data_IF_784420683107
#
_entry.id   IF_784420683107
#
_cell.length_a   1.000
_cell.length_b   1.000
_cell.length_c   1.000
_cell.angle_alpha   90.00
_cell.angle_beta   90.00
_cell.angle_gamma   90.00
#
_symmetry.space_group_name_H-M   'P 1'
#
loop_
_entity.id
_entity.type
_entity.pdbx_description
1 polymer ?
#
# COMPACT_ATOMS: atom_id res chain seq x y z
N UNK A 1 24.66 -30.38 33.53
CA UNK A 1 24.47 -30.55 32.45
C UNK A 1 23.05 -29.29 31.76
N UNK A 2 23.65 -28.11 30.47
CA UNK A 2 23.05 -27.35 30.42
C UNK A 2 22.48 -27.42 28.68
N UNK A 3 21.05 -27.91 28.81
CA UNK A 3 20.79 -27.66 27.44
C UNK A 3 19.58 -26.61 27.34
N UNK A 4 20.01 -25.70 26.34
CA UNK A 4 18.82 -24.90 25.62
C UNK A 4 18.90 -23.85 25.74
N UNK A 5 19.42 -22.72 25.18
CA UNK A 5 19.37 -21.81 24.95
C UNK A 5 18.63 -21.80 23.10
N UNK A 6 17.53 -21.75 22.97
CA UNK A 6 17.35 -21.52 21.48
C UNK A 6 15.78 -21.03 21.42
N UNK A 7 16.15 -19.21 21.66
CA UNK A 7 14.67 -18.39 21.65
C UNK A 7 15.68 -17.07 21.39
N UNK A 8 16.75 -16.45 20.57
CA UNK A 8 16.81 -14.63 20.93
C UNK A 8 17.02 -14.00 19.81
N UNK A 9 16.54 -14.66 18.52
CA UNK A 9 17.09 -14.34 17.25
C UNK A 9 16.01 -14.02 16.39
N UNK A 10 15.29 -14.08 16.15
CA UNK A 10 13.64 -13.53 15.08
C UNK A 10 13.99 -11.89 15.32
N UNK A 11 14.50 -11.80 14.61
CA UNK A 11 14.54 -10.45 14.19
C UNK A 11 12.87 -9.99 14.46
N UNK A 12 12.11 -8.60 14.87
CA UNK A 12 11.03 -8.25 15.15
C UNK A 12 10.28 -8.07 13.71
N UNK A 13 9.38 -8.48 13.16
CA UNK A 13 9.16 -8.40 12.22
C UNK A 13 7.73 -7.51 12.26
N UNK A 14 7.28 -6.86 11.66
CA UNK A 14 6.66 -5.56 11.90
C UNK A 14 5.21 -5.19 10.40
N UNK A 15 4.29 -6.20 10.47
CA UNK A 15 3.46 -6.66 9.39
C UNK A 15 3.10 -4.68 8.97
N UNK A 16 2.84 -4.68 7.73
CA UNK A 16 2.71 -3.29 7.17
C UNK A 16 1.89 -3.81 5.80
N UNK A 17 1.02 -2.95 4.98
CA UNK A 17 0.69 -3.40 3.65
C UNK A 17 0.57 -2.34 2.95
N UNK A 18 0.77 -2.50 1.47
CA UNK A 18 1.36 -1.61 0.37
C UNK A 18 0.18 -1.76 -0.73
N UNK A 19 -0.34 -0.62 -1.43
CA UNK A 19 -1.09 -0.82 -2.75
C UNK A 19 0.24 -0.62 -3.88
N UNK A 20 0.04 -1.60 -4.60
CA UNK A 20 0.89 -1.59 -5.62
C UNK A 20 0.25 -1.45 -7.07
N UNK A 21 0.87 -0.44 -7.30
CA UNK A 21 0.23 -0.28 -9.25
C UNK A 21 1.63 -0.85 -10.18
N UNK A 22 1.07 -1.41 -10.79
CA UNK A 22 2.43 -2.54 -12.00
C UNK A 22 1.62 -2.45 -13.66
N UNK A 23 2.23 -2.49 -14.53
CA UNK A 23 2.00 -2.67 -15.75
C UNK A 23 2.83 -3.52 -16.06
N UNK A 24 3.39 -4.37 -16.12
CA UNK A 24 4.26 -5.99 -16.36
C UNK A 24 5.10 -5.16 -16.94
N UNK A 25 6.53 -3.53 -16.67
CA UNK A 25 6.77 -2.86 -17.28
C UNK A 25 7.91 -3.02 -15.37
N UNK A 26 9.28 -2.38 -15.62
CA UNK A 26 10.33 -2.62 -14.61
C UNK A 26 10.10 -1.75 -13.49
N UNK A 27 8.96 -0.67 -13.56
CA UNK A 27 8.32 0.31 -12.88
C UNK A 27 7.12 0.10 -11.99
N UNK A 28 7.18 0.16 -10.88
CA UNK A 28 5.99 -0.15 -9.40
C UNK A 28 6.13 1.38 -9.35
N UNK A 29 4.99 1.58 -8.91
CA UNK A 29 4.52 2.69 -8.36
C UNK A 29 3.70 2.16 -6.67
N UNK A 30 4.27 2.65 -5.46
CA UNK A 30 3.48 2.42 -4.32
C UNK A 30 2.88 3.14 -3.45
N UNK A 31 1.63 2.86 -2.57
CA UNK A 31 1.40 3.50 -1.67
C UNK A 31 1.64 2.74 -0.64
N UNK A 32 2.22 3.24 0.79
CA UNK A 32 2.25 2.60 2.06
C UNK A 32 1.62 3.25 3.00
N UNK A 33 0.77 2.74 3.58
CA UNK A 33 -0.05 3.01 4.50
C UNK A 33 0.79 2.60 5.50
N UNK A 34 0.97 3.60 6.79
CA UNK A 34 1.89 3.22 7.77
C UNK A 34 0.60 3.08 9.28
N UNK A 35 0.62 1.57 9.41
CA UNK A 35 -0.13 1.01 10.85
C UNK A 35 0.01 1.42 11.80
N UNK A 36 0.82 1.76 12.14
CA UNK A 36 1.72 2.71 13.42
C UNK A 36 0.88 3.73 13.34
N UNK A 37 0.34 4.54 12.55
CA UNK A 37 -0.45 5.61 12.73
C UNK A 37 -1.99 5.62 12.57
N UNK A 38 -2.02 4.26 12.35
CA UNK A 38 -3.29 3.94 12.34
C UNK A 38 -3.75 3.94 10.42
N UNK A 39 -3.05 3.94 9.76
CA UNK A 39 -2.80 4.54 8.33
C UNK A 39 -2.97 6.06 7.62
N UNK A 40 -2.78 6.91 8.84
CA UNK A 40 -2.74 8.27 8.71
C UNK A 40 -1.90 8.67 7.97
N UNK A 41 -0.25 7.94 8.07
CA UNK A 41 0.67 8.23 7.67
C UNK A 41 1.08 7.75 6.01
N UNK A 42 0.55 7.99 4.61
CA UNK A 42 0.84 7.49 3.50
C UNK A 42 1.51 8.08 2.96
N UNK A 43 2.68 7.21 2.46
CA UNK A 43 3.82 7.07 1.97
C UNK A 43 4.03 6.68 0.53
N UNK A 44 4.45 7.42 -0.31
CA UNK A 44 4.72 7.01 -2.13
C UNK A 44 6.09 7.33 -2.27
N UNK A 45 6.04 6.03 -3.14
CA UNK A 45 7.38 5.08 -3.49
C UNK A 45 7.55 4.93 -5.24
N UNK A 46 8.32 5.22 -5.56
CA UNK A 46 8.51 3.94 -7.05
C UNK A 46 9.39 3.32 -7.15
N UNK A 47 9.39 2.40 -7.41
CA UNK A 47 10.66 1.29 -7.68
C UNK A 47 10.77 0.75 -8.88
N UNK A 48 12.22 1.16 -9.30
CA UNK A 48 12.46 0.68 -11.03
C UNK A 48 12.94 -1.25 -10.02
N UNK A 49 12.59 -2.26 -10.62
CA UNK A 49 12.76 -3.55 -10.63
C UNK A 49 13.34 -4.24 -11.75
N UNK A 50 13.77 -5.25 -12.18
CA UNK A 50 14.58 -6.00 -13.56
C UNK A 50 13.32 -6.40 -13.79
N UNK A 51 13.30 -6.79 -14.67
CA UNK A 51 11.63 -7.37 -15.27
C UNK A 51 11.20 -9.16 -14.65
N UNK A 52 12.03 -9.49 -14.09
CA UNK A 52 11.94 -11.13 -13.80
C UNK A 52 11.45 -10.54 -12.35
N UNK A 53 11.77 -9.55 -11.61
CA UNK A 53 11.50 -9.61 -10.37
C UNK A 53 10.40 -9.62 -9.96
N UNK A 54 9.44 -11.01 -9.31
CA UNK A 54 7.61 -10.66 -9.49
C UNK A 54 7.90 -10.65 -7.64
N UNK A 55 8.09 -10.77 -6.80
CA UNK A 55 8.20 -10.49 -5.43
C UNK A 55 8.80 -9.47 -4.68
N UNK A 56 8.38 -8.44 -4.23
CA UNK A 56 8.56 -7.46 -3.29
C UNK A 56 9.81 -7.16 -2.14
N UNK A 57 10.66 -6.82 -2.35
CA UNK A 57 11.66 -6.74 -1.20
C UNK A 57 12.73 -4.93 -1.82
N UNK A 58 12.14 -5.00 -0.70
CA UNK A 58 13.10 -3.41 -0.37
C UNK A 58 13.64 -2.94 0.99
N UNK A 59 14.59 -2.35 1.20
CA UNK A 59 15.02 -2.20 2.29
C UNK A 59 15.04 -2.78 3.93
N UNK A 60 14.92 -4.21 3.77
CA UNK A 60 14.94 -5.04 4.58
C UNK A 60 13.30 -5.58 5.14
N UNK A 61 12.06 -4.52 4.03
CA UNK A 61 11.15 -5.31 3.84
C UNK A 61 10.99 -6.50 2.76
N UNK A 62 9.35 -7.62 3.31
CA UNK A 62 9.82 -8.73 2.53
C UNK A 62 8.18 -8.99 2.33
N UNK A 63 7.38 -9.20 1.36
CA UNK A 63 6.42 -9.64 1.01
C UNK A 63 6.29 -11.35 1.50
N UNK A 64 4.84 -11.45 1.84
CA UNK A 64 4.03 -12.27 2.79
C UNK A 64 3.32 -13.17 1.53
N UNK A 65 2.10 -12.06 1.17
CA UNK A 65 0.94 -11.97 0.58
C UNK A 65 0.80 -11.00 -0.88
N UNK A 66 -0.17 -11.32 -2.18
CA UNK A 66 -0.35 -10.37 -3.16
C UNK A 66 -1.57 -10.84 -3.03
N UNK A 67 -2.65 -9.92 -3.26
CA UNK A 67 -3.82 -9.75 -4.07
C UNK A 67 -4.11 -9.22 -4.90
N UNK A 68 -4.63 -9.53 -6.28
CA UNK A 68 -5.12 -8.59 -7.02
C UNK A 68 -6.09 -8.02 -7.29
N UNK A 69 -6.33 -6.70 -6.71
CA UNK A 69 -7.75 -6.29 -6.46
C UNK A 69 -8.70 -5.62 -7.41
N UNK A 70 -8.11 -5.17 -9.16
CA UNK A 70 -8.34 -5.10 -10.28
C UNK A 70 -7.18 -4.52 -11.01
N UNK A 71 -7.48 -3.98 -12.05
CA UNK A 71 -7.04 -3.41 -13.37
C UNK A 71 -8.03 -2.18 -13.69
N UNK A 72 -6.64 -1.11 -13.97
CA UNK A 72 -6.95 0.29 -13.96
C UNK A 72 -6.48 0.39 -15.59
N UNK A 73 -7.38 0.83 -16.45
CA UNK A 73 -6.72 1.42 -17.48
C UNK A 73 -6.25 3.34 -17.21
N UNK A 74 -5.47 3.22 -18.12
CA UNK A 74 -4.90 4.73 -18.02
C UNK A 74 -4.44 5.46 -19.52
N UNK A 75 -4.86 6.21 -19.62
CA UNK A 75 -4.74 7.50 -20.96
C UNK A 75 -3.60 8.01 -20.81
N UNK A 76 -2.75 7.63 -21.17
CA UNK A 76 -1.22 7.72 -20.98
C UNK A 76 -0.79 9.14 -21.99
N UNK A 77 -1.84 8.84 -23.40
CA UNK A 77 -1.59 9.51 -24.46
C UNK A 77 -2.48 11.07 -23.89
N UNK A 78 -3.31 10.97 -22.67
CA UNK A 78 -4.51 12.50 -22.56
C UNK A 78 -3.22 12.59 -21.37
N UNK A 79 -1.53 12.45 -21.49
CA UNK A 79 -1.39 12.72 -19.46
C UNK A 79 -1.57 11.72 -18.59
N UNK A 80 -2.56 11.52 -18.49
CA UNK A 80 -2.59 10.72 -17.34
C UNK A 80 -1.67 9.92 -16.41
N UNK A 81 -1.06 9.72 -15.48
CA UNK A 81 0.34 9.10 -15.09
C UNK A 81 -0.37 8.11 -13.84
N UNK A 82 0.54 7.28 -13.77
CA UNK A 82 0.20 6.01 -12.36
C UNK A 82 -0.03 7.39 -11.21
N UNK A 83 1.04 8.30 -10.57
CA UNK A 83 0.45 8.88 -9.77
C UNK A 83 -1.06 9.92 -9.56
N UNK A 84 -1.42 10.12 -10.72
CA UNK A 84 -3.04 11.04 -10.68
C UNK A 84 -4.20 9.71 -9.97
N UNK A 85 -3.81 8.59 -10.85
CA UNK A 85 -4.76 7.49 -9.91
C UNK A 85 -4.62 7.52 -8.61
N UNK A 86 -3.09 7.34 -8.17
CA UNK A 86 -2.70 6.42 -6.86
C UNK A 86 -2.65 8.19 -5.98
N UNK A 87 -2.98 9.27 -6.59
CA UNK A 87 -3.45 10.07 -5.57
C UNK A 87 -5.02 10.42 -5.29
N UNK A 88 -5.93 10.00 -6.07
CA UNK A 88 -7.26 10.06 -5.85
C UNK A 88 -7.61 8.89 -4.98
N UNK A 89 -6.41 7.69 -5.18
CA UNK A 89 -6.91 6.38 -4.08
C UNK A 89 -6.32 7.29 -2.78
N UNK A 90 -5.38 7.60 -2.41
CA UNK A 90 -4.82 8.82 -1.24
C UNK A 90 -5.80 9.60 -0.64
N UNK A 91 -6.86 10.54 -1.59
CA UNK A 91 -8.09 11.49 -1.38
C UNK A 91 -9.00 10.54 -0.62
N UNK A 92 -9.30 9.48 -1.10
CA UNK A 92 -10.24 8.80 -0.63
C UNK A 92 -10.00 7.57 0.75
N UNK A 93 -8.62 7.42 0.49
CA UNK A 93 -8.60 6.65 2.28
C UNK A 93 -8.46 7.63 3.33
N UNK A 94 -7.56 9.15 3.29
CA UNK A 94 -8.40 10.05 3.85
C UNK A 94 -9.38 10.38 4.24
N UNK A 95 -10.19 10.26 2.89
CA UNK A 95 -11.79 10.59 3.69
C UNK A 95 -12.53 9.37 4.66
N UNK A 96 -12.07 8.34 3.79
CA UNK A 96 -12.15 7.16 5.08
C UNK A 96 -11.79 7.35 6.30
N UNK A 97 -10.89 7.38 6.92
CA UNK A 97 -10.11 7.35 7.69
C UNK A 97 -10.70 8.53 8.35
N UNK A 98 -11.35 9.66 8.17
CA UNK A 98 -11.66 10.79 8.71
C UNK A 98 -12.97 10.51 9.35
N UNK A 99 -13.70 10.08 8.29
CA UNK A 99 -15.16 9.06 8.41
C UNK A 99 -15.30 8.15 9.88
N UNK A 100 -14.36 7.55 9.85
CA UNK A 100 -13.84 6.19 11.07
C UNK A 100 -13.82 7.81 12.15
N UNK A 101 -12.51 8.40 12.06
CA UNK A 101 -12.61 9.41 13.67
C UNK A 101 -13.91 10.09 14.09
N UNK A 102 -14.36 10.15 13.10
CA UNK A 102 -15.66 10.96 13.43
C UNK A 102 -16.96 10.16 14.18
N UNK A 103 -16.91 8.43 13.48
CA UNK A 103 -18.12 8.07 14.00
C UNK A 103 -17.54 7.36 14.85
N UNK A 104 -16.37 7.73 16.06
CA UNK A 104 -15.92 6.75 16.58
C UNK A 104 -15.56 7.75 17.92
N UNK A 105 -15.42 9.36 17.33
CA UNK A 105 -16.10 10.13 19.02
C UNK A 105 -17.38 9.80 19.33
N UNK A 106 -18.19 8.90 19.00
CA UNK A 106 -19.35 8.72 19.70
C UNK A 106 -19.29 7.32 20.42
N UNK A 107 -17.89 6.54 20.36
CA UNK A 107 -17.83 4.81 20.71
C UNK A 107 -16.78 5.07 21.62
N UNK A 108 -15.87 5.69 22.55
CA UNK A 108 -15.03 5.20 23.04
C UNK A 108 -15.12 3.47 23.92
N UNK A 109 -14.33 3.03 22.95
CA UNK A 109 -13.61 1.79 23.69
C UNK A 109 -12.20 1.28 23.10
N UNK A 110 -11.49 0.81 24.01
CA UNK A 110 -10.15 0.66 23.92
C UNK A 110 -9.82 -0.50 23.42
N UNK A 111 -9.17 -0.93 21.97
CA UNK A 111 -8.41 -1.71 21.64
C UNK A 111 -6.88 -2.13 21.87
N UNK A 112 -6.38 -2.76 22.33
CA UNK A 112 -4.69 -3.11 22.61
C UNK A 112 -4.71 -4.39 21.10
N UNK A 113 -5.11 -3.61 20.04
CA UNK A 113 -5.12 -4.26 19.18
C UNK A 113 -3.83 -4.97 18.44
N UNK A 114 -3.28 -5.95 17.73
CA UNK A 114 -2.37 -6.56 17.96
C UNK A 114 -1.78 -5.88 16.20
N UNK A 115 -0.68 -5.40 15.40
CA UNK A 115 -0.53 -4.84 14.51
C UNK A 115 -1.15 -5.53 13.24
N UNK A 116 -0.78 -6.59 13.27
CA UNK A 116 -1.54 -7.67 11.66
C UNK A 116 -3.37 -7.59 12.13
N UNK A 117 -3.80 -7.21 13.56
CA UNK A 117 -5.29 -6.91 13.35
C UNK A 117 -5.43 -5.35 12.89
N UNK A 118 -4.62 -4.24 13.35
CA UNK A 118 -4.39 -2.82 12.61
C UNK A 118 -4.23 -3.17 10.57
N UNK A 119 -3.53 -3.73 10.39
CA UNK A 119 -3.16 -4.17 8.92
C UNK A 119 -4.29 -4.64 8.39
N UNK A 120 -5.24 -5.69 8.96
CA UNK A 120 -6.42 -6.13 8.73
C UNK A 120 -7.50 -5.41 8.02
N UNK A 121 -7.56 -4.29 9.32
CA UNK A 121 -8.89 -3.28 9.41
C UNK A 121 -8.89 -2.61 8.37
N UNK A 122 -7.23 -1.89 8.48
CA UNK A 122 -6.90 -0.50 7.10
C UNK A 122 -7.12 -1.54 5.93
N UNK A 123 -6.89 -2.43 5.66
CA UNK A 123 -7.09 -3.19 4.77
C UNK A 123 -8.74 -3.38 3.83
N UNK A 124 -9.16 -3.86 4.98
CA UNK A 124 -10.97 -4.00 4.43
C UNK A 124 -11.43 -2.87 4.57
N UNK A 125 -11.47 -2.05 5.66
CA UNK A 125 -12.16 -0.72 5.65
C UNK A 125 -11.45 0.18 5.09
N UNK A 126 -10.46 0.53 5.00
CA UNK A 126 -9.91 1.50 4.12
C UNK A 126 -9.24 1.29 2.96
N UNK A 127 -8.05 0.99 2.72
CA UNK A 127 -7.47 0.85 1.68
C UNK A 127 -8.30 0.20 0.06
N UNK A 128 -8.61 -0.93 0.33
CA UNK A 128 -9.64 -2.05 -0.45
C UNK A 128 -10.27 -1.18 -1.23
N UNK A 129 -11.59 -0.52 -0.01
CA UNK A 129 -12.68 -0.25 -0.49
C UNK A 129 -12.14 1.47 -1.49
N UNK A 130 -11.53 2.24 -0.78
CA UNK A 130 -10.96 3.50 -1.12
C UNK A 130 -9.94 2.82 -2.72
N UNK A 131 -9.58 2.10 -3.27
CA UNK A 131 -8.98 1.45 -4.27
C UNK A 131 -10.04 1.30 -5.32
N UNK A 132 -11.25 0.23 -4.89
CA UNK A 132 -12.33 -0.22 -5.91
C UNK A 132 -12.84 0.96 -6.03
N UNK A 133 -12.73 2.06 -5.45
CA UNK A 133 -14.11 2.89 -5.62
C UNK A 133 -13.39 4.14 -6.64
N UNK A 134 -12.10 3.94 -6.72
CA UNK A 134 -11.14 4.55 -7.53
C UNK A 134 -11.25 3.79 -8.84
N UNK A 135 -10.50 2.37 -8.68
CA UNK A 135 -11.33 1.54 -10.03
C UNK A 135 -12.18 1.95 -10.59
N UNK A 136 -13.42 1.72 -9.70
CA UNK A 136 -15.18 2.38 -10.40
C UNK A 136 -15.06 3.35 -10.99
N UNK A 137 -14.41 4.49 -10.58
CA UNK A 137 -14.53 5.67 -10.91
C UNK A 137 -13.79 6.03 -12.70
N UNK A 138 -12.81 5.10 -12.55
CA UNK A 138 -12.00 5.28 -13.79
C UNK A 138 -13.08 4.56 -14.99
N UNK A 139 -13.46 2.95 -14.60
CA UNK A 139 -14.53 2.68 -15.68
C UNK A 139 -15.39 3.11 -16.50
N UNK A 140 -16.14 3.61 -15.17
CA UNK A 140 -17.56 5.21 -15.95
C UNK A 140 -17.05 6.03 -17.00
N UNK A 141 -15.42 5.98 -17.28
CA UNK A 141 -15.37 7.32 -17.96
C UNK A 141 -15.38 7.24 -19.31
N UNK A 142 -15.64 7.74 -20.30
CA UNK A 142 -15.56 7.68 -21.35
C UNK A 142 -14.16 7.82 -22.55
N UNK A 143 -14.06 6.32 -23.12
CA UNK A 143 -12.81 5.92 -23.67
C UNK A 143 -12.12 6.93 -24.59
N UNK A 144 -11.06 6.99 -24.02
CA UNK A 144 -9.90 7.99 -25.06
C UNK A 144 -9.35 7.32 -26.22
N UNK A 145 -9.38 7.75 -27.13
CA UNK A 145 -8.80 7.15 -28.58
C UNK A 145 -7.50 7.03 -28.87
N UNK A 146 -6.53 7.93 -27.81
CA UNK A 146 -4.99 8.36 -27.61
C UNK A 146 -4.21 6.78 -26.46
N UNK A 147 -3.30 7.31 -26.75
CA UNK A 147 -2.23 5.70 -26.27
C UNK A 147 -3.35 5.60 -24.94
N UNK A 148 -2.92 4.07 -24.53
CA UNK A 148 -3.77 3.34 -23.44
C UNK A 148 -2.40 2.63 -22.86
N UNK A 149 -2.70 2.40 -21.18
CA UNK A 149 -2.12 1.28 -20.63
C UNK A 149 -2.50 1.07 -19.65
N UNK A 150 -2.68 -0.79 -19.48
CA UNK A 150 -3.17 -1.47 -18.13
C UNK A 150 -2.08 -1.50 -17.14
N UNK A 151 -3.00 -0.86 -15.94
CA UNK A 151 -2.23 -1.75 -14.71
C UNK A 151 -3.15 -2.51 -13.91
N UNK A 152 -2.27 -3.45 -13.20
CA UNK A 152 -2.90 -4.29 -12.10
C UNK A 152 -2.76 -3.38 -10.87
N UNK A 153 -3.86 -3.63 -10.09
CA UNK A 153 -3.69 -2.95 -8.92
C UNK A 153 -3.89 -4.30 -7.47
N UNK A 154 -2.50 -3.81 -6.62
CA UNK A 154 -2.60 -4.91 -5.89
C UNK A 154 -2.53 -4.52 -4.58
N UNK A 155 -3.05 -5.56 -3.54
CA UNK A 155 -2.60 -5.38 -2.02
C UNK A 155 -1.33 -6.13 -1.88
N UNK A 156 -0.68 -5.59 -1.21
CA UNK A 156 0.64 -6.60 -0.95
C UNK A 156 0.97 -6.30 1.01
N UNK A 157 1.20 -7.69 1.29
CA UNK A 157 1.13 -7.86 2.50
C UNK A 157 2.78 -7.99 2.80
N UNK A 158 3.32 -6.95 3.90
CA UNK A 158 4.67 -7.10 3.62
C UNK A 158 5.38 -7.37 5.08
N UNK A 159 6.48 -7.91 5.36
CA UNK A 159 7.00 -7.89 6.83
C UNK A 159 8.07 -6.87 7.06
N UNK A 160 8.43 -5.62 7.46
CA UNK A 160 9.37 -4.71 7.91
C UNK A 160 10.46 -5.67 8.95
N UNK A 161 11.56 -4.77 8.90
CA UNK A 161 12.20 -5.15 9.83
C UNK A 161 12.26 -4.39 10.87
N UNK A 162 11.53 -2.50 10.56
CA UNK A 162 11.61 -1.51 11.38
C UNK A 162 10.35 -0.86 11.30
N UNK A 163 9.71 -0.40 12.34
CA UNK A 163 8.40 0.72 12.48
C UNK A 163 9.05 2.01 11.86
N UNK A 164 10.35 2.73 12.27
CA UNK A 164 10.94 3.21 12.07
C UNK A 164 11.43 4.15 10.38
N UNK A 165 11.75 2.70 9.91
CA UNK A 165 12.04 2.51 8.64
C UNK A 165 11.09 2.90 7.37
N UNK A 166 10.33 4.55 7.06
CA UNK A 166 10.48 4.97 5.98
C UNK A 166 10.77 3.76 4.86
N UNK A 167 9.76 3.40 4.20
CA UNK A 167 10.10 2.98 2.74
C UNK A 167 10.86 4.15 1.39
N UNK A 168 10.43 5.09 1.84
CA UNK A 168 11.02 6.13 1.21
C UNK A 168 12.60 6.78 1.82
N UNK A 169 13.53 6.86 0.14
CA UNK A 169 14.79 7.40 0.34
C UNK A 169 14.31 8.94 0.51
N UNK A 170 14.94 9.29 1.88
CA UNK A 170 15.51 10.71 1.80
C UNK A 170 16.94 10.61 1.09
N UNK A 171 16.24 11.15 -0.54
CA UNK A 171 17.14 11.48 -1.90
C UNK A 171 17.38 12.96 -1.03
N UNK A 172 18.14 13.02 0.22
CA UNK A 172 19.37 14.37 -0.12
C UNK A 172 20.09 14.42 -1.04
N UNK A 173 19.71 15.39 -2.24
CA UNK A 173 20.76 15.21 -3.30
C UNK A 173 21.47 16.49 -2.55
N UNK A 174 22.90 16.30 -3.15
CA UNK A 174 23.47 17.65 -2.50
C UNK A 174 23.11 18.84 -4.10
#
# INVERSE_FOLDING_TARGET
MLTSLKSHFTRPTIPSVLLVLSNSSTTIHILHLLPETGGSTIERLSLTYPSTTTTFRHRGAREQAREQIGTVTLYVGDGETPWVFLNDVKSRIRKLLQQQNDSKSSSQLQTTDSLEEVVTQLVKDVLQPAALDAIHAMRGRDRSMNATRMYSVYVVYILRSDARRSLIEFTSFP
#
